data_IF_668405219882
#
_entry.id   IF_668405219882
#
_cell.length_a   1.000
_cell.length_b   1.000
_cell.length_c   1.000
_cell.angle_alpha   90.00
_cell.angle_beta   90.00
_cell.angle_gamma   90.00
#
_symmetry.space_group_name_H-M   'P 1'
#
loop_
_entity.id
_entity.type
_entity.pdbx_description
1 polymer ?
2 non-polymer ?
3 non-polymer ?
4 non-polymer ?
5 water ?
#
# COMPACT_ATOMS: atom_id res chain seq x y z
N UNK A 1 4.71 -9.12 16.98
CA UNK A 1 3.51 -8.69 16.28
C UNK A 1 3.59 -7.20 15.92
N UNK A 2 2.61 -6.42 16.41
CA UNK A 2 2.65 -4.98 16.28
C UNK A 2 3.85 -4.40 17.04
N UNK A 3 4.21 -5.01 18.17
CA UNK A 3 5.34 -4.54 18.95
C UNK A 3 6.66 -4.74 18.21
N UNK A 4 6.78 -5.80 17.40
CA UNK A 4 8.02 -6.06 16.67
C UNK A 4 8.24 -5.04 15.56
N UNK A 5 7.18 -4.67 14.84
CA UNK A 5 7.30 -3.64 13.81
C UNK A 5 7.57 -2.27 14.46
N UNK A 6 6.98 -2.03 15.64
CA UNK A 6 7.24 -0.79 16.37
C UNK A 6 8.65 -0.75 16.92
N UNK A 7 9.23 -1.91 17.28
CA UNK A 7 10.59 -1.99 17.78
C UNK A 7 11.64 -1.84 16.68
N UNK A 8 11.23 -1.61 15.43
CA UNK A 8 12.16 -1.24 14.37
C UNK A 8 12.41 0.27 14.31
N UNK A 9 11.51 1.06 14.90
CA UNK A 9 11.69 2.51 15.05
C UNK A 9 12.09 2.78 16.50
N UNK A 10 13.28 3.34 16.70
CA UNK A 10 13.76 3.64 18.04
C UNK A 10 13.16 4.92 18.61
N UNK A 11 12.43 5.68 17.79
CA UNK A 11 11.67 6.84 18.24
C UNK A 11 10.49 6.40 19.12
N UNK A 12 9.98 7.35 19.91
CA UNK A 12 8.93 7.08 20.86
C UNK A 12 7.56 7.34 20.23
N UNK A 13 6.52 6.81 20.87
CA UNK A 13 5.15 7.19 20.55
C UNK A 13 4.86 8.58 21.11
N UNK A 14 4.12 9.37 20.35
CA UNK A 14 3.81 10.75 20.71
C UNK A 14 2.37 10.90 21.20
N UNK A 15 2.15 11.88 22.09
CA UNK A 15 0.79 12.27 22.43
C UNK A 15 0.11 12.89 21.21
N UNK A 16 -1.11 13.40 21.37
CA UNK A 16 -1.91 13.77 20.20
C UNK A 16 -1.40 15.06 19.55
N UNK A 17 -1.09 16.09 20.36
CA UNK A 17 -0.65 17.35 19.77
C UNK A 17 0.68 17.19 19.04
N UNK A 18 1.59 16.41 19.62
CA UNK A 18 2.87 16.21 18.96
C UNK A 18 2.73 15.34 17.72
N UNK A 19 1.88 14.30 17.80
CA UNK A 19 1.54 13.53 16.60
C UNK A 19 1.06 14.46 15.48
N UNK A 20 0.16 15.39 15.81
CA UNK A 20 -0.39 16.28 14.79
C UNK A 20 0.72 17.12 14.15
N UNK A 21 1.66 17.62 14.95
CA UNK A 21 2.78 18.40 14.38
C UNK A 21 3.66 17.52 13.47
N UNK A 22 3.99 16.31 13.93
CA UNK A 22 4.86 15.44 13.13
C UNK A 22 4.19 15.05 11.82
N UNK A 23 2.88 14.76 11.88
CA UNK A 23 2.11 14.47 10.67
C UNK A 23 2.17 15.65 9.72
N UNK A 24 1.99 16.87 10.22
CA UNK A 24 2.01 18.03 9.32
C UNK A 24 3.37 18.19 8.64
N UNK A 25 4.46 17.97 9.38
CA UNK A 25 5.79 18.06 8.75
C UNK A 25 5.95 17.01 7.66
N UNK A 26 5.58 15.76 7.96
CA UNK A 26 5.74 14.70 6.97
C UNK A 26 4.88 14.94 5.74
N UNK A 27 3.68 15.50 5.91
CA UNK A 27 2.82 15.77 4.76
C UNK A 27 3.40 16.88 3.88
N UNK A 28 3.99 17.91 4.50
CA UNK A 28 4.71 18.92 3.72
C UNK A 28 5.86 18.29 2.94
N UNK A 29 6.58 17.36 3.57
CA UNK A 29 7.70 16.71 2.88
C UNK A 29 7.20 15.85 1.73
N UNK A 30 6.04 15.19 1.91
CA UNK A 30 5.48 14.38 0.84
C UNK A 30 5.05 15.25 -0.34
N UNK A 31 4.45 16.42 -0.04
CA UNK A 31 4.13 17.36 -1.11
C UNK A 31 5.38 17.78 -1.86
N UNK A 32 6.45 18.10 -1.11
CA UNK A 32 7.72 18.45 -1.75
C UNK A 32 8.24 17.31 -2.61
N UNK A 33 8.13 16.07 -2.10
CA UNK A 33 8.63 14.91 -2.84
C UNK A 33 7.86 14.73 -4.14
N UNK A 34 6.55 14.96 -4.10
CA UNK A 34 5.75 14.91 -5.32
C UNK A 34 6.22 15.94 -6.34
N UNK A 35 6.48 17.18 -5.90
CA UNK A 35 6.94 18.18 -6.86
C UNK A 35 8.33 17.85 -7.40
N UNK A 36 9.19 17.26 -6.56
CA UNK A 36 10.49 16.80 -7.03
C UNK A 36 10.37 15.71 -8.09
N UNK A 37 9.48 14.74 -7.86
CA UNK A 37 9.31 13.65 -8.81
C UNK A 37 8.72 14.16 -10.12
N UNK A 38 7.79 15.10 -10.03
CA UNK A 38 7.22 15.72 -11.22
C UNK A 38 8.27 16.46 -12.02
N UNK A 39 9.12 17.24 -11.33
CA UNK A 39 10.17 17.99 -12.01
C UNK A 39 11.19 17.08 -12.67
N UNK A 40 11.46 15.92 -12.08
CA UNK A 40 12.45 14.99 -12.61
C UNK A 40 11.82 13.87 -13.43
N UNK A 41 10.50 13.92 -13.65
CA UNK A 41 9.79 12.95 -14.50
C UNK A 41 10.06 11.50 -14.08
N UNK A 42 9.92 11.25 -12.78
CA UNK A 42 9.97 9.91 -12.20
C UNK A 42 8.59 9.57 -11.65
N UNK A 43 8.00 8.48 -12.13
CA UNK A 43 6.73 8.04 -11.60
C UNK A 43 6.85 7.34 -10.26
N UNK A 44 5.75 7.33 -9.53
CA UNK A 44 5.70 6.70 -8.22
C UNK A 44 4.46 5.81 -8.14
N UNK A 45 4.66 4.55 -7.76
CA UNK A 45 3.61 3.55 -7.65
C UNK A 45 3.63 2.99 -6.23
N UNK A 46 2.54 3.21 -5.50
CA UNK A 46 2.41 2.78 -4.11
C UNK A 46 1.31 1.73 -4.01
N UNK A 47 1.65 0.56 -3.46
CA UNK A 47 0.72 -0.56 -3.33
C UNK A 47 0.34 -0.68 -1.85
N UNK A 48 -0.94 -0.89 -1.57
CA UNK A 48 -1.37 -1.16 -0.20
C UNK A 48 -2.15 -2.46 -0.17
N UNK A 49 -1.76 -3.36 0.72
CA UNK A 49 -2.51 -4.60 0.96
C UNK A 49 -2.66 -4.80 2.47
N UNK A 50 -3.58 -5.68 2.83
CA UNK A 50 -3.89 -5.99 4.22
C UNK A 50 -5.37 -6.33 4.32
N UNK A 51 -5.72 -7.00 5.42
CA UNK A 51 -7.10 -7.44 5.60
C UNK A 51 -8.07 -6.25 5.71
N UNK A 52 -9.36 -6.56 5.61
CA UNK A 52 -10.38 -5.53 5.80
C UNK A 52 -10.19 -4.85 7.15
N UNK A 53 -10.32 -3.53 7.17
CA UNK A 53 -10.19 -2.69 8.35
C UNK A 53 -8.77 -2.70 8.91
N UNK A 54 -7.77 -3.07 8.11
CA UNK A 54 -6.39 -2.94 8.56
C UNK A 54 -5.93 -1.48 8.59
N UNK A 55 -6.66 -0.58 7.94
CA UNK A 55 -6.29 0.83 7.89
C UNK A 55 -5.66 1.30 6.60
N UNK A 56 -5.84 0.58 5.48
CA UNK A 56 -5.32 1.02 4.19
C UNK A 56 -5.88 2.39 3.80
N UNK A 57 -7.21 2.55 3.85
CA UNK A 57 -7.82 3.79 3.39
C UNK A 57 -7.35 5.01 4.16
N UNK A 58 -7.30 4.91 5.49
CA UNK A 58 -6.92 6.06 6.30
C UNK A 58 -5.45 6.44 6.16
N UNK A 59 -4.58 5.43 6.07
CA UNK A 59 -3.17 5.68 5.81
C UNK A 59 -2.99 6.41 4.48
N UNK A 60 -3.68 5.95 3.43
CA UNK A 60 -3.62 6.64 2.13
C UNK A 60 -4.10 8.09 2.26
N UNK A 61 -5.23 8.28 2.94
CA UNK A 61 -5.78 9.62 3.10
C UNK A 61 -4.75 10.58 3.71
N UNK A 62 -4.06 10.15 4.78
CA UNK A 62 -3.06 11.06 5.35
C UNK A 62 -1.86 11.22 4.42
N UNK A 63 -1.51 10.18 3.66
CA UNK A 63 -0.35 10.26 2.80
C UNK A 63 -0.52 11.35 1.75
N UNK A 64 -1.66 11.36 1.05
CA UNK A 64 -1.82 12.29 -0.06
C UNK A 64 -2.64 13.53 0.30
N UNK A 65 -2.92 13.74 1.59
CA UNK A 65 -3.83 14.81 1.97
C UNK A 65 -3.39 16.18 1.47
N UNK A 66 -2.09 16.46 1.51
CA UNK A 66 -1.58 17.79 1.14
C UNK A 66 -0.89 17.78 -0.22
N UNK A 67 -0.88 16.66 -0.91
CA UNK A 67 -0.30 16.58 -2.25
C UNK A 67 -1.23 17.26 -3.26
N UNK A 68 -0.65 17.81 -4.32
CA UNK A 68 -1.43 18.43 -5.39
C UNK A 68 -2.29 17.37 -6.08
N UNK A 69 -3.63 17.50 -6.05
CA UNK A 69 -4.48 16.46 -6.64
C UNK A 69 -4.31 16.28 -8.14
N UNK A 70 -3.74 17.26 -8.85
CA UNK A 70 -3.42 17.06 -10.25
C UNK A 70 -2.36 15.99 -10.47
N UNK A 71 -1.55 15.69 -9.47
CA UNK A 71 -0.42 14.80 -9.66
C UNK A 71 -0.59 13.38 -9.16
N UNK A 72 -1.77 12.97 -8.72
CA UNK A 72 -1.95 11.61 -8.21
C UNK A 72 -3.36 11.11 -8.51
N UNK A 73 -3.49 9.78 -8.58
CA UNK A 73 -4.78 9.09 -8.60
C UNK A 73 -4.73 7.95 -7.59
N UNK A 74 -5.76 7.85 -6.77
CA UNK A 74 -5.94 6.71 -5.88
C UNK A 74 -6.92 5.75 -6.54
N UNK A 75 -6.50 4.50 -6.76
CA UNK A 75 -7.33 3.48 -7.39
C UNK A 75 -7.82 2.48 -6.35
N UNK A 76 -9.11 2.47 -6.01
CA UNK A 76 -9.64 1.41 -5.14
C UNK A 76 -9.91 0.17 -5.96
N UNK A 77 -9.15 -0.89 -5.71
CA UNK A 77 -9.21 -2.08 -6.56
C UNK A 77 -10.19 -3.10 -5.95
N UNK A 78 -11.12 -3.57 -6.78
CA UNK A 78 -12.10 -4.61 -6.46
C UNK A 78 -11.89 -5.82 -7.37
N UNK A 79 -12.80 -6.78 -7.26
CA UNK A 79 -12.75 -7.97 -8.09
C UNK A 79 -12.89 -7.60 -9.57
N UNK A 80 -12.21 -8.31 -10.47
CA UNK A 80 -12.31 -7.95 -11.90
C UNK A 80 -13.74 -8.09 -12.40
N UNK A 81 -14.16 -7.12 -13.23
CA UNK A 81 -15.43 -7.13 -13.94
C UNK A 81 -15.36 -8.06 -15.16
N UNK A 82 -16.51 -8.45 -15.72
CA UNK A 82 -16.46 -9.35 -16.88
C UNK A 82 -15.63 -8.83 -18.03
N UNK A 83 -15.65 -7.51 -18.30
CA UNK A 83 -14.85 -6.99 -19.41
C UNK A 83 -13.35 -7.12 -19.13
N UNK A 84 -12.94 -6.96 -17.87
CA UNK A 84 -11.53 -7.06 -17.54
C UNK A 84 -11.03 -8.50 -17.66
N UNK A 85 -11.91 -9.49 -17.48
CA UNK A 85 -11.51 -10.89 -17.57
C UNK A 85 -11.27 -11.37 -19.01
N UNK A 86 -11.59 -10.55 -20.01
CA UNK A 86 -11.27 -10.85 -21.40
C UNK A 86 -9.81 -10.59 -21.74
N UNK A 87 -9.00 -10.17 -20.77
CA UNK A 87 -7.57 -9.91 -20.94
C UNK A 87 -6.77 -10.63 -19.86
N UNK A 88 -5.44 -10.58 -19.98
CA UNK A 88 -4.55 -11.03 -18.91
C UNK A 88 -4.84 -10.27 -17.63
N UNK A 89 -4.62 -10.94 -16.49
CA UNK A 89 -4.95 -10.34 -15.19
C UNK A 89 -4.14 -9.07 -14.90
N UNK A 90 -3.00 -8.86 -15.57
CA UNK A 90 -2.25 -7.61 -15.36
C UNK A 90 -2.77 -6.45 -16.20
N UNK A 91 -3.54 -6.73 -17.26
CA UNK A 91 -4.00 -5.69 -18.17
C UNK A 91 -4.68 -4.52 -17.46
N UNK A 92 -5.62 -4.82 -16.55
CA UNK A 92 -6.37 -3.75 -15.87
C UNK A 92 -5.47 -2.87 -15.02
N UNK A 93 -4.30 -3.37 -14.63
CA UNK A 93 -3.33 -2.57 -13.88
C UNK A 93 -2.37 -1.81 -14.80
N UNK A 94 -1.87 -2.46 -15.87
CA UNK A 94 -1.17 -1.76 -16.95
C UNK A 94 -1.92 -0.50 -17.38
N UNK A 95 -3.24 -0.63 -17.57
CA UNK A 95 -4.11 0.48 -17.97
C UNK A 95 -4.10 1.65 -16.97
N UNK A 96 -3.73 1.40 -15.71
CA UNK A 96 -3.85 2.38 -14.64
C UNK A 96 -2.49 2.96 -14.23
N UNK A 97 -1.42 2.63 -14.95
CA UNK A 97 -0.10 3.08 -14.51
C UNK A 97 0.01 4.59 -14.70
N UNK A 98 0.70 5.29 -13.79
CA UNK A 98 0.87 6.75 -13.95
C UNK A 98 1.92 7.05 -15.01
N UNK A 99 1.86 8.27 -15.54
CA UNK A 99 2.92 8.76 -16.38
C UNK A 99 4.18 9.00 -15.56
N UNK A 100 5.32 9.06 -16.26
CA UNK A 100 6.56 9.58 -15.68
C UNK A 100 6.28 10.90 -14.99
N UNK A 101 6.66 10.99 -13.71
CA UNK A 101 6.44 12.18 -12.91
C UNK A 101 5.13 12.22 -12.14
N UNK A 102 4.25 11.24 -12.32
CA UNK A 102 2.93 11.19 -11.67
C UNK A 102 2.89 10.08 -10.63
N UNK A 103 1.88 10.12 -9.77
CA UNK A 103 1.73 9.19 -8.66
C UNK A 103 0.46 8.37 -8.84
N UNK A 104 0.56 7.07 -8.66
CA UNK A 104 -0.59 6.18 -8.64
C UNK A 104 -0.57 5.42 -7.32
N UNK A 105 -1.70 5.38 -6.63
CA UNK A 105 -1.86 4.63 -5.40
C UNK A 105 -2.85 3.50 -5.67
N UNK A 106 -2.44 2.27 -5.36
CA UNK A 106 -3.27 1.09 -5.52
C UNK A 106 -3.67 0.61 -4.13
N UNK A 107 -4.93 0.86 -3.76
CA UNK A 107 -5.53 0.29 -2.55
C UNK A 107 -6.02 -1.10 -2.94
N UNK A 108 -5.20 -2.12 -2.66
CA UNK A 108 -5.23 -3.44 -3.27
C UNK A 108 -4.79 -3.32 -4.72
N UNK A 109 -4.37 -4.42 -5.33
CA UNK A 109 -3.50 -4.32 -6.49
C UNK A 109 -3.44 -5.67 -7.19
N UNK A 110 -2.42 -5.83 -8.04
CA UNK A 110 -2.20 -7.10 -8.75
C UNK A 110 -1.85 -8.24 -7.79
N UNK A 111 -1.41 -7.93 -6.57
CA UNK A 111 -1.14 -8.99 -5.59
C UNK A 111 -2.41 -9.73 -5.16
N UNK A 112 -3.58 -9.22 -5.51
CA UNK A 112 -4.79 -10.01 -5.37
C UNK A 112 -4.67 -11.38 -6.02
N UNK A 113 -3.83 -11.48 -7.06
CA UNK A 113 -3.60 -12.75 -7.74
C UNK A 113 -3.08 -13.83 -6.78
N UNK A 114 -2.30 -13.44 -5.77
CA UNK A 114 -1.74 -14.42 -4.83
C UNK A 114 -2.36 -14.29 -3.44
N UNK A 115 -3.44 -13.53 -3.30
CA UNK A 115 -4.10 -13.35 -2.02
C UNK A 115 -5.52 -13.86 -2.19
N UNK A 116 -6.51 -12.97 -2.36
CA UNK A 116 -7.91 -13.40 -2.42
C UNK A 116 -8.12 -14.45 -3.51
N UNK A 117 -7.51 -14.24 -4.68
CA UNK A 117 -7.70 -15.17 -5.81
C UNK A 117 -7.11 -16.53 -5.50
N UNK A 118 -5.98 -16.58 -4.79
CA UNK A 118 -5.49 -17.89 -4.33
C UNK A 118 -6.43 -18.49 -3.30
N UNK A 119 -6.74 -17.73 -2.25
CA UNK A 119 -7.54 -18.22 -1.12
C UNK A 119 -8.90 -18.74 -1.58
N UNK A 120 -9.56 -18.01 -2.47
CA UNK A 120 -10.91 -18.41 -2.88
C UNK A 120 -10.89 -19.39 -4.06
N UNK A 121 -9.73 -19.73 -4.60
CA UNK A 121 -9.69 -20.61 -5.75
C UNK A 121 -10.03 -19.97 -7.08
N UNK A 122 -10.12 -18.63 -7.14
CA UNK A 122 -10.37 -17.97 -8.42
C UNK A 122 -9.19 -18.14 -9.37
N UNK A 123 -7.96 -18.12 -8.85
CA UNK A 123 -6.79 -18.52 -9.62
C UNK A 123 -6.49 -20.00 -9.40
N UNK A 124 -6.20 -20.74 -10.47
CA UNK A 124 -5.77 -22.12 -10.30
C UNK A 124 -4.41 -22.14 -9.62
N UNK A 125 -3.97 -23.34 -9.23
CA UNK A 125 -2.69 -23.46 -8.55
C UNK A 125 -1.56 -23.02 -9.48
N UNK A 126 -1.62 -23.40 -10.76
CA UNK A 126 -0.60 -22.93 -11.70
C UNK A 126 -0.57 -21.41 -11.78
N UNK A 127 -1.75 -20.78 -11.83
CA UNK A 127 -1.82 -19.33 -11.99
C UNK A 127 -1.18 -18.59 -10.82
N UNK A 128 -1.65 -18.84 -9.59
CA UNK A 128 -1.07 -18.10 -8.47
C UNK A 128 0.37 -18.53 -8.20
N UNK A 129 0.72 -19.80 -8.48
CA UNK A 129 2.09 -20.26 -8.26
C UNK A 129 3.09 -19.54 -9.15
N UNK A 130 2.75 -19.31 -10.43
CA UNK A 130 3.67 -18.63 -11.33
C UNK A 130 3.58 -17.11 -11.22
N UNK A 131 2.54 -16.61 -10.54
CA UNK A 131 2.35 -15.17 -10.47
C UNK A 131 3.43 -14.43 -9.68
N UNK A 132 4.14 -15.07 -8.74
CA UNK A 132 5.16 -14.33 -7.99
C UNK A 132 6.26 -13.82 -8.92
N UNK A 133 6.77 -14.69 -9.78
CA UNK A 133 7.80 -14.26 -10.72
C UNK A 133 7.22 -13.39 -11.81
N UNK A 134 6.00 -13.69 -12.29
CA UNK A 134 5.36 -12.76 -13.23
C UNK A 134 5.32 -11.34 -12.66
N UNK A 135 4.98 -11.21 -11.38
CA UNK A 135 4.83 -9.89 -10.78
C UNK A 135 6.19 -9.24 -10.57
N UNK A 136 7.18 -10.01 -10.12
CA UNK A 136 8.54 -9.46 -10.00
C UNK A 136 9.04 -8.94 -11.34
N UNK A 137 8.81 -9.69 -12.42
CA UNK A 137 9.30 -9.27 -13.73
C UNK A 137 8.60 -8.00 -14.22
N UNK A 138 7.28 -7.91 -13.99
CA UNK A 138 6.54 -6.68 -14.31
C UNK A 138 7.11 -5.47 -13.54
N UNK A 139 7.22 -5.60 -12.22
CA UNK A 139 7.72 -4.50 -11.41
C UNK A 139 9.14 -4.11 -11.83
N UNK A 140 9.96 -5.10 -12.21
CA UNK A 140 11.35 -4.83 -12.59
C UNK A 140 11.45 -4.11 -13.95
N UNK A 141 10.58 -4.44 -14.90
CA UNK A 141 10.50 -3.63 -16.11
C UNK A 141 10.34 -2.16 -15.73
N UNK A 142 9.43 -1.89 -14.79
CA UNK A 142 9.15 -0.48 -14.45
C UNK A 142 10.28 0.16 -13.64
N UNK A 143 10.80 -0.53 -12.62
CA UNK A 143 11.81 0.10 -11.76
C UNK A 143 13.16 0.23 -12.44
N UNK A 144 13.46 -0.60 -13.46
CA UNK A 144 14.66 -0.33 -14.24
C UNK A 144 14.52 0.94 -15.07
N UNK A 145 13.31 1.39 -15.33
CA UNK A 145 13.09 2.65 -15.99
C UNK A 145 12.90 3.80 -15.02
N UNK A 146 11.88 4.63 -15.27
CA UNK A 146 11.67 5.87 -14.54
C UNK A 146 10.52 5.77 -13.54
N UNK A 147 10.46 4.66 -12.78
CA UNK A 147 9.42 4.43 -11.78
C UNK A 147 10.05 3.97 -10.47
N UNK A 148 9.48 4.46 -9.37
CA UNK A 148 9.75 3.98 -8.02
C UNK A 148 8.53 3.22 -7.52
N UNK A 149 8.72 2.02 -6.99
CA UNK A 149 7.63 1.21 -6.48
C UNK A 149 7.86 0.92 -5.00
N UNK A 150 6.84 1.13 -4.18
CA UNK A 150 6.87 0.70 -2.78
C UNK A 150 5.56 -0.03 -2.46
N UNK A 151 5.65 -1.16 -1.76
CA UNK A 151 4.48 -1.94 -1.37
C UNK A 151 4.38 -1.96 0.15
N UNK A 152 3.18 -1.71 0.68
CA UNK A 152 2.90 -1.68 2.11
C UNK A 152 1.91 -2.78 2.46
N UNK A 153 2.21 -3.54 3.49
CA UNK A 153 1.25 -4.46 4.09
C UNK A 153 0.90 -3.91 5.47
N UNK A 154 -0.38 -3.60 5.67
CA UNK A 154 -0.83 -3.12 6.98
C UNK A 154 -1.29 -4.32 7.81
N UNK A 155 -0.51 -4.68 8.82
CA UNK A 155 -0.87 -5.76 9.73
C UNK A 155 -1.86 -5.27 10.78
N UNK A 156 -2.85 -6.11 11.09
CA UNK A 156 -3.79 -5.84 12.17
C UNK A 156 -4.13 -7.16 12.85
N UNK A 157 -4.29 -7.13 14.17
CA UNK A 157 -4.68 -8.33 14.90
C UNK A 157 -6.15 -8.66 14.65
N UNK A 158 -6.51 -9.93 14.86
CA UNK A 158 -7.91 -10.34 14.80
C UNK A 158 -8.75 -9.54 15.77
N UNK A 159 -8.23 -9.33 16.99
CA UNK A 159 -8.93 -8.59 18.02
C UNK A 159 -9.17 -7.13 17.61
N UNK A 160 -8.12 -6.47 17.12
CA UNK A 160 -8.27 -5.06 16.71
C UNK A 160 -9.20 -4.93 15.51
N UNK A 161 -9.11 -5.89 14.58
CA UNK A 161 -10.03 -5.89 13.44
C UNK A 161 -11.48 -6.06 13.89
N UNK A 162 -11.73 -6.93 14.87
CA UNK A 162 -13.09 -7.11 15.38
C UNK A 162 -13.60 -5.80 16.01
N UNK A 163 -12.74 -5.15 16.80
CA UNK A 163 -13.11 -3.85 17.35
C UNK A 163 -13.51 -2.88 16.24
N UNK A 164 -12.75 -2.86 15.14
CA UNK A 164 -13.04 -1.92 14.07
C UNK A 164 -14.32 -2.30 13.33
N UNK A 165 -14.56 -3.61 13.14
CA UNK A 165 -15.82 -4.07 12.55
C UNK A 165 -17.01 -3.58 13.36
N UNK A 166 -16.91 -3.66 14.69
CA UNK A 166 -18.04 -3.26 15.52
C UNK A 166 -18.24 -1.75 15.50
N UNK A 167 -17.14 -0.99 15.48
CA UNK A 167 -17.23 0.46 15.26
C UNK A 167 -17.96 0.78 13.96
N UNK A 168 -17.54 0.14 12.86
CA UNK A 168 -18.20 0.35 11.57
C UNK A 168 -19.68 0.01 11.63
N UNK A 169 -20.00 -1.10 12.29
CA UNK A 169 -21.39 -1.52 12.42
C UNK A 169 -22.21 -0.45 13.14
N UNK A 170 -21.59 0.37 13.98
CA UNK A 170 -22.30 1.44 14.66
C UNK A 170 -22.16 2.81 13.99
N UNK A 171 -21.51 2.89 12.83
CA UNK A 171 -21.19 4.17 12.21
C UNK A 171 -22.14 4.47 11.06
N UNK A 172 -22.87 5.59 11.09
CA UNK A 172 -23.85 5.88 10.03
C UNK A 172 -23.26 5.95 8.63
N UNK A 173 -22.00 6.33 8.48
CA UNK A 173 -21.37 6.42 7.17
C UNK A 173 -20.79 5.11 6.69
N UNK A 174 -20.78 4.07 7.51
CA UNK A 174 -20.04 2.84 7.20
C UNK A 174 -20.83 1.55 7.40
N UNK A 175 -21.90 1.56 8.20
CA UNK A 175 -22.59 0.31 8.50
C UNK A 175 -23.25 -0.30 7.26
N UNK A 176 -23.71 0.54 6.33
CA UNK A 176 -24.34 0.04 5.11
C UNK A 176 -23.42 -0.89 4.31
N UNK A 177 -22.11 -0.77 4.46
CA UNK A 177 -21.14 -1.45 3.62
C UNK A 177 -20.62 -2.73 4.25
N UNK A 178 -20.91 -2.98 5.52
CA UNK A 178 -20.41 -4.14 6.23
C UNK A 178 -21.49 -5.21 6.18
N UNK A 179 -21.22 -6.31 5.48
CA UNK A 179 -22.20 -7.35 5.18
C UNK A 179 -21.91 -8.61 6.00
N UNK A 180 -22.84 -9.55 5.95
CA UNK A 180 -22.65 -10.85 6.60
C UNK A 180 -21.45 -11.60 6.00
N UNK A 181 -21.23 -11.44 4.69
CA UNK A 181 -20.09 -12.08 4.05
C UNK A 181 -18.76 -11.50 4.54
N UNK A 182 -18.73 -10.21 4.86
CA UNK A 182 -17.51 -9.62 5.43
C UNK A 182 -17.18 -10.26 6.78
N UNK A 183 -18.20 -10.46 7.61
CA UNK A 183 -17.99 -11.13 8.90
C UNK A 183 -17.53 -12.58 8.70
N UNK A 184 -18.14 -13.29 7.74
CA UNK A 184 -17.75 -14.68 7.51
C UNK A 184 -16.33 -14.78 6.99
N UNK A 185 -15.87 -13.80 6.21
CA UNK A 185 -14.50 -13.87 5.68
C UNK A 185 -13.44 -13.78 6.77
N UNK A 186 -13.82 -13.34 7.97
CA UNK A 186 -12.86 -13.34 9.08
C UNK A 186 -12.39 -14.75 9.41
N UNK A 187 -13.20 -15.77 9.12
CA UNK A 187 -12.81 -17.16 9.34
C UNK A 187 -11.69 -17.60 8.40
N UNK A 188 -11.44 -16.86 7.32
CA UNK A 188 -10.41 -17.22 6.35
C UNK A 188 -9.08 -16.55 6.64
N UNK A 189 -8.97 -15.82 7.75
CA UNK A 189 -7.75 -15.07 8.03
C UNK A 189 -6.49 -15.93 8.16
N UNK A 190 -6.50 -17.12 8.77
CA UNK A 190 -5.26 -17.91 8.82
C UNK A 190 -4.67 -18.18 7.44
N UNK A 191 -5.53 -18.53 6.48
CA UNK A 191 -5.07 -18.81 5.12
C UNK A 191 -4.58 -17.55 4.44
N UNK A 192 -5.27 -16.42 4.69
CA UNK A 192 -4.80 -15.15 4.15
C UNK A 192 -3.43 -14.79 4.68
N UNK A 193 -3.17 -15.06 5.96
CA UNK A 193 -1.87 -14.72 6.54
C UNK A 193 -0.78 -15.62 5.97
N UNK A 194 -1.05 -16.92 5.85
CA UNK A 194 -0.11 -17.80 5.17
C UNK A 194 0.22 -17.32 3.74
N UNK A 195 -0.82 -16.94 2.98
CA UNK A 195 -0.62 -16.49 1.61
C UNK A 195 0.19 -15.19 1.57
N UNK A 196 -0.08 -14.28 2.50
CA UNK A 196 0.68 -13.03 2.56
C UNK A 196 2.14 -13.29 2.88
N UNK A 197 2.41 -14.24 3.79
CA UNK A 197 3.80 -14.55 4.15
C UNK A 197 4.57 -15.12 2.96
N UNK A 198 3.95 -16.03 2.21
CA UNK A 198 4.63 -16.53 1.02
C UNK A 198 4.86 -15.39 0.00
N UNK A 199 3.89 -14.48 -0.11
CA UNK A 199 4.04 -13.31 -0.97
C UNK A 199 5.27 -12.48 -0.57
N UNK A 200 5.43 -12.20 0.73
CA UNK A 200 6.59 -11.47 1.22
C UNK A 200 7.88 -12.20 0.86
N UNK A 201 7.94 -13.50 1.17
CA UNK A 201 9.14 -14.27 0.88
C UNK A 201 9.53 -14.20 -0.59
N UNK A 202 8.55 -14.14 -1.49
CA UNK A 202 8.89 -14.28 -2.91
C UNK A 202 8.94 -12.98 -3.70
N UNK A 203 8.39 -11.87 -3.19
CA UNK A 203 8.31 -10.67 -4.01
C UNK A 203 8.83 -9.45 -3.28
N UNK A 204 9.62 -9.63 -2.22
CA UNK A 204 10.25 -8.51 -1.52
C UNK A 204 11.60 -8.26 -2.19
N UNK A 205 11.67 -7.26 -3.07
CA UNK A 205 12.87 -7.02 -3.86
C UNK A 205 13.45 -5.64 -3.55
N UNK A 206 14.76 -5.50 -3.80
CA UNK A 206 15.45 -4.30 -3.33
C UNK A 206 14.92 -3.05 -4.02
N UNK A 207 14.48 -3.18 -5.27
CA UNK A 207 13.89 -2.13 -6.08
C UNK A 207 12.39 -1.98 -5.88
N UNK A 208 11.75 -2.96 -5.27
CA UNK A 208 10.30 -2.95 -5.06
C UNK A 208 10.03 -3.63 -3.73
N UNK A 209 10.30 -2.94 -2.63
CA UNK A 209 10.26 -3.60 -1.32
C UNK A 209 8.86 -3.70 -0.73
N UNK A 210 8.70 -4.72 0.10
CA UNK A 210 7.58 -4.84 1.02
C UNK A 210 7.93 -4.17 2.34
N UNK A 211 7.07 -3.28 2.80
CA UNK A 211 7.20 -2.62 4.09
C UNK A 211 6.04 -3.09 4.96
N UNK A 212 6.37 -3.71 6.08
CA UNK A 212 5.36 -4.19 7.02
C UNK A 212 5.01 -3.08 8.00
N UNK A 213 3.73 -2.71 8.05
CA UNK A 213 3.26 -1.58 8.82
C UNK A 213 2.46 -2.08 10.01
N UNK A 214 2.85 -1.65 11.21
CA UNK A 214 2.12 -1.95 12.43
C UNK A 214 0.80 -1.20 12.47
N UNK A 215 -0.27 -1.85 12.01
CA UNK A 215 -1.53 -1.14 11.81
C UNK A 215 -2.47 -1.08 13.00
N UNK A 216 -2.14 -1.75 14.12
CA UNK A 216 -3.04 -1.75 15.27
C UNK A 216 -3.27 -0.34 15.82
N UNK A 217 -2.27 0.52 15.73
CA UNK A 217 -2.40 1.94 16.10
C UNK A 217 -2.43 2.77 14.83
N UNK A 218 -3.57 3.41 14.55
CA UNK A 218 -3.74 4.12 13.28
C UNK A 218 -2.79 5.31 13.16
N UNK A 219 -2.62 6.08 14.24
CA UNK A 219 -1.74 7.24 14.18
C UNK A 219 -0.31 6.82 13.86
N UNK A 220 0.17 5.76 14.52
CA UNK A 220 1.51 5.24 14.24
C UNK A 220 1.62 4.75 12.80
N UNK A 221 0.56 4.10 12.28
CA UNK A 221 0.60 3.54 10.94
C UNK A 221 0.67 4.65 9.88
N UNK A 222 -0.11 5.71 10.07
CA UNK A 222 -0.05 6.84 9.14
C UNK A 222 1.34 7.47 9.12
N UNK A 223 1.92 7.69 10.31
CA UNK A 223 3.26 8.27 10.37
C UNK A 223 4.28 7.35 9.70
N UNK A 224 4.17 6.03 9.94
CA UNK A 224 5.15 5.10 9.39
C UNK A 224 5.04 5.00 7.88
N UNK A 225 3.81 5.01 7.34
CA UNK A 225 3.64 4.99 5.89
C UNK A 225 4.30 6.20 5.26
N UNK A 226 4.10 7.38 5.87
CA UNK A 226 4.73 8.59 5.34
C UNK A 226 6.26 8.50 5.40
N UNK A 227 6.81 8.11 6.56
CA UNK A 227 8.25 8.06 6.74
C UNK A 227 8.90 7.08 5.77
N UNK A 228 8.31 5.89 5.62
CA UNK A 228 8.89 4.89 4.73
C UNK A 228 8.78 5.31 3.26
N UNK A 229 7.66 5.94 2.88
CA UNK A 229 7.57 6.44 1.51
C UNK A 229 8.68 7.45 1.23
N UNK A 230 8.90 8.39 2.18
CA UNK A 230 9.93 9.41 1.98
C UNK A 230 11.34 8.81 1.95
N UNK A 231 11.63 7.91 2.89
CA UNK A 231 12.94 7.25 2.92
C UNK A 231 13.25 6.56 1.61
N UNK A 232 12.27 5.81 1.06
CA UNK A 232 12.57 5.07 -0.16
C UNK A 232 12.68 6.01 -1.36
N UNK A 233 11.87 7.07 -1.42
CA UNK A 233 12.04 8.05 -2.49
C UNK A 233 13.44 8.64 -2.44
N UNK A 234 13.93 8.98 -1.24
CA UNK A 234 15.26 9.58 -1.13
C UNK A 234 16.35 8.62 -1.59
N UNK A 235 16.27 7.35 -1.16
CA UNK A 235 17.27 6.38 -1.58
C UNK A 235 17.25 6.12 -3.09
N UNK A 236 16.05 6.00 -3.69
CA UNK A 236 16.00 5.77 -5.13
C UNK A 236 16.47 7.00 -5.91
N UNK A 237 16.18 8.19 -5.40
CA UNK A 237 16.73 9.41 -5.99
C UNK A 237 18.25 9.36 -6.00
N UNK A 238 18.86 9.02 -4.86
CA UNK A 238 20.31 8.92 -4.79
C UNK A 238 20.85 7.91 -5.79
N UNK A 239 20.26 6.71 -5.81
CA UNK A 239 20.65 5.71 -6.82
C UNK A 239 20.61 6.28 -8.22
N UNK A 240 19.74 7.26 -8.48
CA UNK A 240 19.68 7.88 -9.80
C UNK A 240 20.56 9.12 -9.94
N UNK A 241 21.43 9.39 -8.98
CA UNK A 241 22.27 10.57 -9.10
C UNK A 241 21.55 11.87 -8.86
N UNK A 242 20.39 11.81 -8.21
CA UNK A 242 19.64 12.99 -7.84
C UNK A 242 19.61 13.12 -6.34
N UNK A 243 19.42 14.34 -5.85
CA UNK A 243 19.30 14.60 -4.43
C UNK A 243 17.99 15.33 -4.19
N UNK A 244 17.12 14.72 -3.40
CA UNK A 244 15.88 15.35 -2.97
C UNK A 244 16.17 16.61 -2.15
N UNK A 245 15.68 17.77 -2.63
CA UNK A 245 15.84 19.06 -1.99
C UNK A 245 14.48 19.74 -1.90
N UNK A 246 14.42 20.86 -1.17
CA UNK A 246 13.17 21.62 -1.04
C UNK A 246 12.93 22.39 -2.34
N UNK A 247 11.92 21.99 -3.11
CA UNK A 247 11.60 22.67 -4.35
C UNK A 247 10.32 23.51 -4.22
N UNK A 248 9.81 23.70 -3.00
CA UNK A 248 8.56 24.42 -2.77
C UNK A 248 8.79 25.89 -2.41
N UNK A 249 9.47 26.14 -1.29
CA UNK A 249 9.70 27.50 -0.83
C UNK A 249 10.92 27.60 0.09
X LIG B 1 -4.03 -14.42 -20.28
X LIG C 1 -15.98 8.61 11.50
X LIG D 1 -15.04 -3.80 -2.02
X LIG D 1 -15.67 -3.72 -0.65
X LIG D 1 -13.53 -3.74 -2.12
X LIG D 1 -15.72 -2.90 -3.03
X LIG D 1 -15.35 -5.25 -2.57
X LIG D 1 -14.50 -5.83 -3.54
X LIG D 1 -14.42 -7.33 -3.37
X LIG D 1 -13.56 -7.87 -4.41
X LIG D 1 -13.84 -7.83 -2.04
X LIG D 1 -14.55 -9.00 -1.63
X LIG D 1 -12.41 -8.19 -2.39
X LIG D 1 -11.83 -9.19 -1.57
X LIG D 1 -12.56 -8.67 -3.83
X LIG D 1 -11.34 -8.58 -4.64
X LIG D 1 -10.45 -7.53 -4.72
X LIG D 1 -9.50 -7.71 -5.59
X LIG D 1 -9.77 -8.95 -6.14
X LIG D 1 -9.15 -9.70 -7.15
X LIG D 1 -8.02 -9.32 -7.76
X LIG D 1 -9.71 -10.89 -7.49
X LIG D 1 -10.81 -11.29 -6.84
X LIG D 1 -11.48 -10.67 -5.87
X LIG D 1 -10.91 -9.50 -5.57
X LIG E 1 -19.25 -15.98 16.09
X LIG E 1 -18.75 -16.91 17.16
X LIG E 1 -20.69 -16.13 15.65
X LIG E 1 -18.31 -15.87 14.90
X LIG E 1 -19.18 -14.54 16.77
X LIG E 1 -17.92 -13.95 17.06
X LIG E 1 -17.94 -12.45 16.96
X LIG E 1 -18.31 -12.06 15.61
X LIG E 1 -18.92 -11.74 17.90
X LIG E 1 -18.35 -10.53 18.38
X LIG E 1 -20.10 -11.44 16.99
X LIG E 1 -20.88 -10.33 17.39
X LIG E 1 -19.41 -11.18 15.65
X LIG E 1 -20.24 -11.43 14.47
X LIG E 1 -20.19 -12.51 13.64
X LIG E 1 -21.01 -12.45 12.61
X LIG E 1 -21.65 -11.23 12.78
X LIG E 1 -22.62 -10.55 12.02
X LIG E 1 -23.15 -11.03 10.89
X LIG E 1 -23.02 -9.33 12.46
X LIG E 1 -22.50 -8.84 13.59
X LIG E 1 -21.58 -9.39 14.39
X LIG E 1 -21.19 -10.59 13.92
X LIG F 1 -16.73 -6.20 -6.13
X LIG F 1 -16.31 -5.97 -7.57
X LIG F 1 -16.91 -4.97 -5.28
X LIG F 1 -17.90 -7.15 -6.01
X LIG F 1 -15.51 -7.00 -5.48
X LIG F 1 -15.03 -6.67 -4.18
X LIG F 1 -14.54 -7.89 -3.45
X LIG F 1 -13.57 -8.58 -4.28
X LIG F 1 -13.86 -7.63 -2.11
X LIG F 1 -14.18 -8.68 -1.20
X LIG F 1 -12.37 -7.69 -2.46
X LIG F 1 -11.53 -8.05 -1.39
X LIG F 1 -12.36 -8.76 -3.56
X LIG F 1 -11.23 -8.63 -4.49
X LIG F 1 -10.26 -7.67 -4.48
X LIG F 1 -9.35 -7.83 -5.41
X LIG F 1 -9.75 -8.97 -6.08
X LIG F 1 -9.19 -9.69 -7.15
X LIG F 1 -8.06 -9.35 -7.78
X LIG F 1 -9.84 -10.81 -7.57
X LIG F 1 -10.95 -11.18 -6.93
X LIG F 1 -11.57 -10.59 -5.90
X LIG F 1 -10.91 -9.48 -5.52
X LIG G 1 -9.13 -0.65 5.31
X LIG G 1 -9.12 0.41 4.25
X LIG G 1 -9.20 0.04 6.64
X LIG G 1 -10.29 -1.56 5.04
X LIG G 1 -7.87 -1.50 5.28
X LIG H 1 -5.72 13.12 11.58
X LIG H 1 -5.38 13.26 10.12
X LIG H 1 -5.34 14.38 12.32
X LIG H 1 -7.21 12.87 11.71
X LIG H 1 -4.94 11.95 12.15
X LIG I 1 -9.70 6.06 9.61
X LIG I 1 -11.01 5.50 10.14
X LIG I 1 -8.75 4.90 9.41
X LIG I 1 -9.94 6.83 8.31
X LIG I 1 -9.15 7.05 10.61
#
# INVERSE_FOLDING_TARGET
MTQNIKNLDLSIELDKKMYKKKLKVLQYEMLNAQQFLLKNKIGLILVFEGMDAAGKGGAIKRLIERVDPRGYVVHPISAPQPHELRYNYLQRFWRKLPQHGQIAVFDRSWYGRVLVERIEGFATKDEWSRAYEEINNFEKILTAGDYIIIKFWLHVSDEEQLKRFKEREQNPYKSWKLTDEDWRNREKSPQYIEAANEMFEKTDKKNAPWVLVAGNDKKYARVQVLQETLAHIEREALKRGLHLTNVLDKAHLEDAESSSLDILNEKKK
CL CL
CL CL
AMP P O1P O2P O3P O5' C5' C4' O4' C3' O3' C2' O2' C1' N9 C8 N7 C5 C6 N6 N1 C2 N3 C4
AMP P O1P O2P O3P O5' C5' C4' O4' C3' O3' C2' O2' C1' N9 C8 N7 C5 C6 N6 N1 C2 N3 C4
AMP P O1P O2P O3P O5' C5' C4' O4' C3' O3' C2' O2' C1' N9 C8 N7 C5 C6 N6 N1 C2 N3 C4
PO4 P O1 O2 O3 O4
PO4 P O1 O2 O3 O4
PO4 P O1 O2 O3 O4
#
